data_IF_724495803439
#
_entry.id   IF_724495803439
#
_cell.length_a   1.000
_cell.length_b   1.000
_cell.length_c   1.000
_cell.angle_alpha   90.00
_cell.angle_beta   90.00
_cell.angle_gamma   90.00
#
_symmetry.space_group_name_H-M   'P 1'
#
loop_
_entity.id
_entity.type
_entity.pdbx_description
1 polymer ?
#
# COMPACT_ATOMS: atom_id res chain seq x y z
N UNK A 1 20.46 -23.34 40.31
CA UNK A 1 19.77 -24.52 39.84
C UNK A 1 19.28 -25.30 40.58
N UNK A 2 17.66 -24.95 40.06
CA UNK A 2 16.11 -25.53 41.02
C UNK A 2 16.39 -26.85 41.74
N UNK A 3 15.95 -27.61 42.77
CA UNK A 3 16.47 -28.50 43.48
C UNK A 3 15.23 -29.63 42.59
N UNK A 4 14.21 -29.33 41.56
CA UNK A 4 13.73 -30.55 41.26
C UNK A 4 14.52 -30.82 40.20
N UNK A 5 15.47 -29.59 39.36
CA UNK A 5 16.37 -30.11 38.13
C UNK A 5 17.23 -30.74 38.59
N UNK A 6 18.12 -31.04 39.94
CA UNK A 6 18.83 -31.15 40.51
C UNK A 6 18.62 -32.62 40.63
N UNK A 7 17.28 -32.95 41.03
CA UNK A 7 16.94 -34.66 40.92
C UNK A 7 16.32 -35.21 39.85
N UNK A 8 15.90 -34.13 39.00
CA UNK A 8 15.82 -35.20 37.90
C UNK A 8 16.69 -35.67 37.19
N UNK A 9 18.14 -34.92 37.22
CA UNK A 9 19.62 -34.91 36.54
C UNK A 9 20.00 -36.02 37.29
N UNK A 10 19.66 -36.28 38.76
CA UNK A 10 20.30 -37.75 39.27
C UNK A 10 19.57 -39.02 38.74
N UNK A 11 18.53 -38.59 38.70
CA UNK A 11 17.18 -39.57 38.88
C UNK A 11 17.77 -40.11 36.90
N UNK A 12 17.57 -39.07 35.91
CA UNK A 12 18.27 -39.98 34.69
C UNK A 12 19.67 -40.33 34.68
N UNK A 13 20.52 -40.24 35.60
CA UNK A 13 21.84 -40.68 35.47
C UNK A 13 21.95 -41.92 36.00
N UNK A 14 20.64 -42.15 37.24
CA UNK A 14 20.56 -43.37 37.85
C UNK A 14 20.19 -44.51 36.96
N UNK A 15 19.16 -44.40 36.35
CA UNK A 15 18.23 -45.16 34.95
C UNK A 15 18.96 -45.24 33.94
N UNK A 16 19.77 -44.23 33.55
CA UNK A 16 20.83 -44.47 32.08
C UNK A 16 22.22 -44.85 32.42
N UNK A 17 22.42 -45.00 33.80
CA UNK A 17 23.81 -45.53 33.93
C UNK A 17 23.08 -47.55 34.33
N UNK A 18 22.24 -47.55 34.42
CA UNK A 18 21.53 -48.88 35.03
C UNK A 18 21.31 -49.25 33.65
N UNK A 19 20.34 -48.66 32.85
CA UNK A 19 20.29 -49.21 31.76
C UNK A 19 21.44 -49.75 30.64
N UNK A 20 22.94 -48.93 30.67
CA UNK A 20 23.53 -49.03 30.15
C UNK A 20 24.77 -50.33 30.81
N UNK A 21 24.55 -50.45 31.95
CA UNK A 21 25.26 -51.73 32.36
C UNK A 21 24.09 -52.77 32.36
N UNK A 22 22.89 -52.74 32.12
CA UNK A 22 22.15 -54.11 31.44
C UNK A 22 22.26 -54.45 30.06
N UNK A 23 22.39 -53.30 28.85
CA UNK A 23 22.55 -53.54 28.07
C UNK A 23 24.05 -54.36 27.47
N UNK A 24 25.08 -53.75 28.69
CA UNK A 24 26.16 -54.23 27.99
C UNK A 24 26.51 -55.82 28.66
N UNK A 25 25.47 -55.79 29.85
CA UNK A 25 25.56 -57.38 30.39
C UNK A 25 25.01 -58.57 29.19
N UNK A 26 23.99 -57.90 28.69
CA UNK A 26 23.47 -58.59 27.21
C UNK A 26 24.07 -58.95 26.42
N UNK A 27 24.73 -58.12 25.96
CA UNK A 27 25.95 -57.36 24.87
C UNK A 27 27.08 -58.59 25.24
N UNK A 28 27.40 -58.83 26.76
CA UNK A 28 28.52 -59.11 26.97
C UNK A 28 28.48 -60.64 26.90
N UNK A 29 27.06 -61.32 27.67
CA UNK A 29 26.56 -62.86 27.42
C UNK A 29 26.60 -63.33 25.87
N UNK A 30 25.99 -62.52 24.86
CA UNK A 30 26.08 -62.62 23.58
C UNK A 30 27.25 -63.28 23.05
N UNK A 31 28.61 -61.76 23.03
CA UNK A 31 30.06 -62.17 23.27
C UNK A 31 30.48 -62.89 23.85
N UNK A 32 30.33 -63.08 24.42
CA UNK A 32 30.47 -64.68 25.74
C UNK A 32 30.72 -65.89 24.91
N UNK A 33 29.33 -66.46 24.68
CA UNK A 33 28.48 -66.81 24.03
C UNK A 33 29.07 -67.54 22.81
N UNK A 34 29.30 -66.34 21.43
CA UNK A 34 29.58 -66.32 20.50
C UNK A 34 30.83 -66.92 20.43
N UNK A 35 32.15 -66.47 21.62
CA UNK A 35 33.68 -66.79 21.56
C UNK A 35 33.38 -67.82 21.41
N UNK A 36 32.82 -68.77 22.39
CA UNK A 36 32.58 -69.97 23.47
C UNK A 36 31.97 -70.86 21.84
N UNK A 37 31.12 -70.79 21.32
CA UNK A 37 30.37 -71.23 19.90
C UNK A 37 31.56 -71.16 18.83
N UNK A 38 32.81 -70.04 18.20
CA UNK A 38 33.72 -70.20 17.65
C UNK A 38 35.14 -70.93 18.17
N UNK A 39 34.65 -71.17 19.07
CA UNK A 39 36.02 -71.92 19.82
C UNK A 39 35.69 -73.43 19.21
N UNK A 40 34.38 -73.89 19.23
CA UNK A 40 34.11 -75.25 19.14
C UNK A 40 33.89 -75.38 17.85
N UNK A 41 34.75 -74.62 16.56
CA UNK A 41 34.71 -75.08 15.37
C UNK A 41 32.94 -74.42 14.28
N UNK A 42 32.59 -73.70 15.21
CA UNK A 42 31.54 -72.78 15.06
C UNK A 42 30.77 -73.48 14.22
N UNK A 43 30.19 -73.42 12.74
CA UNK A 43 28.57 -74.26 12.48
C UNK A 43 29.28 -75.56 12.20
N UNK A 44 30.10 -76.34 12.07
CA UNK A 44 30.81 -77.61 11.97
C UNK A 44 30.62 -77.92 13.58
N UNK A 45 30.26 -77.47 14.28
CA UNK A 45 30.48 -77.97 15.72
C UNK A 45 29.26 -77.91 16.63
N UNK A 46 29.22 -79.04 17.83
CA UNK A 46 28.47 -79.49 18.13
C UNK A 46 27.73 -78.97 19.55
N UNK A 47 28.50 -77.56 19.41
CA UNK A 47 28.29 -76.32 21.07
C UNK A 47 27.35 -75.34 19.80
N UNK A 48 26.27 -75.27 20.50
CA UNK A 48 24.93 -74.54 20.23
C UNK A 48 25.34 -72.98 21.25
N UNK A 49 25.03 -71.70 20.94
CA UNK A 49 25.20 -70.45 21.40
C UNK A 49 24.19 -70.81 22.12
N UNK A 50 24.17 -70.25 23.35
CA UNK A 50 23.23 -70.16 24.80
C UNK A 50 22.75 -68.70 24.54
N UNK A 51 21.21 -68.63 24.80
CA UNK A 51 20.76 -67.32 24.83
C UNK A 51 20.56 -66.17 25.77
N UNK A 52 21.32 -65.22 25.59
CA UNK A 52 21.31 -64.73 27.16
C UNK A 52 20.11 -64.69 27.78
N UNK A 53 20.43 -64.49 29.24
CA UNK A 53 19.65 -64.50 29.93
C UNK A 53 19.84 -63.21 30.58
N UNK A 54 18.31 -62.96 30.69
CA UNK A 54 17.15 -61.22 30.85
C UNK A 54 17.64 -60.94 32.04
N UNK A 55 17.49 -61.56 33.41
CA UNK A 55 17.74 -61.67 34.55
C UNK A 55 18.68 -59.88 34.67
N UNK A 56 18.14 -58.98 35.37
CA UNK A 56 18.59 -57.55 35.66
C UNK A 56 20.02 -57.81 36.45
N UNK A 57 20.00 -58.91 37.16
CA UNK A 57 21.31 -59.07 38.50
C UNK A 57 22.24 -59.71 37.91
N UNK A 58 22.14 -60.73 36.80
CA UNK A 58 22.87 -61.69 36.03
C UNK A 58 23.03 -60.80 35.10
N UNK A 59 22.31 -59.45 34.23
CA UNK A 59 22.85 -58.81 33.50
C UNK A 59 24.00 -57.82 33.95
N UNK A 60 23.90 -57.27 35.26
CA UNK A 60 24.71 -56.43 35.88
C UNK A 60 25.98 -57.29 36.28
N UNK A 61 26.04 -58.53 36.51
CA UNK A 61 27.12 -59.24 37.16
C UNK A 61 27.95 -59.15 36.03
N UNK A 62 27.40 -59.61 34.62
CA UNK A 62 28.11 -59.52 33.03
C UNK A 62 28.83 -58.49 32.65
N UNK A 63 28.22 -57.18 32.79
CA UNK A 63 28.51 -56.07 32.42
C UNK A 63 29.75 -55.77 33.07
N UNK A 64 30.15 -56.47 34.22
CA UNK A 64 31.01 -56.11 35.41
C UNK A 64 32.67 -57.40 34.26
N UNK A 65 31.95 -58.07 33.48
CA UNK A 65 33.53 -59.07 32.58
C UNK A 65 33.95 -58.13 31.37
N UNK A 66 35.29 -58.78 30.91
CA UNK A 66 35.73 -58.03 29.97
C UNK A 66 34.91 -58.31 28.77
N UNK A 67 33.75 -59.05 28.43
CA UNK A 67 33.18 -58.69 26.74
C UNK A 67 32.07 -58.08 27.34
N UNK A 68 31.83 -58.17 28.90
CA UNK A 68 30.80 -56.96 29.18
C UNK A 68 31.21 -55.50 28.71
N UNK A 69 32.50 -55.28 29.39
CA UNK A 69 32.85 -53.91 29.18
C UNK A 69 32.80 -53.48 27.34
N UNK A 70 33.45 -54.63 26.82
CA UNK A 70 33.27 -54.16 25.33
C UNK A 70 32.31 -54.20 24.70
N UNK A 71 30.95 -54.70 25.18
CA UNK A 71 29.71 -54.83 24.49
C UNK A 71 29.47 -53.01 25.12
N UNK A 72 29.87 -52.45 26.25
CA UNK A 72 29.48 -51.37 26.96
C UNK A 72 30.14 -50.37 26.03
N UNK A 73 31.42 -50.24 25.80
CA UNK A 73 32.08 -49.46 24.73
C UNK A 73 31.38 -50.03 23.44
N UNK A 74 30.70 -50.85 23.06
CA UNK A 74 30.26 -50.40 21.67
C UNK A 74 28.63 -49.54 21.79
N UNK A 75 28.04 -49.73 22.62
CA UNK A 75 26.83 -49.42 22.59
C UNK A 75 26.85 -47.46 23.22
N UNK A 76 28.02 -47.28 23.55
CA UNK A 76 28.45 -46.20 23.58
C UNK A 76 28.91 -45.57 22.19
N UNK A 77 29.73 -46.08 21.91
CA UNK A 77 30.13 -45.24 20.26
C UNK A 77 29.09 -45.61 19.61
N UNK A 78 27.97 -46.69 19.68
CA UNK A 78 26.93 -46.34 18.48
C UNK A 78 26.32 -45.26 18.82
N UNK A 79 25.90 -45.12 20.06
CA UNK A 79 25.03 -43.54 20.59
C UNK A 79 25.49 -42.53 20.24
N UNK A 80 26.90 -42.56 20.50
CA UNK A 80 27.74 -41.22 20.17
C UNK A 80 27.44 -41.10 18.48
N UNK A 81 27.41 -41.92 17.83
CA UNK A 81 27.29 -41.54 16.49
C UNK A 81 26.22 -41.45 16.37
N UNK A 82 25.39 -42.04 16.40
CA UNK A 82 23.41 -41.47 16.41
C UNK A 82 23.31 -40.03 16.89
N UNK A 83 24.00 -39.99 18.00
CA UNK A 83 23.52 -38.43 18.53
C UNK A 83 24.30 -37.59 17.69
N UNK A 84 25.57 -37.37 17.13
CA UNK A 84 26.47 -36.90 15.93
C UNK A 84 25.37 -36.91 14.64
N UNK A 85 25.25 -37.83 14.28
CA UNK A 85 24.08 -37.85 12.73
C UNK A 85 22.54 -37.38 13.41
N UNK A 86 22.01 -37.08 14.59
CA UNK A 86 21.13 -36.48 14.88
C UNK A 86 21.15 -34.88 14.53
N UNK A 87 22.39 -34.42 15.08
CA UNK A 87 22.82 -33.02 14.92
C UNK A 87 23.58 -32.39 14.14
N UNK A 88 23.96 -33.50 13.47
CA UNK A 88 24.18 -33.30 11.57
C UNK A 88 23.40 -32.91 11.04
N UNK A 89 21.93 -33.65 10.78
CA UNK A 89 20.44 -33.08 10.38
C UNK A 89 19.86 -31.82 10.77
N UNK A 90 20.05 -32.19 12.41
CA UNK A 90 19.42 -30.94 13.09
C UNK A 90 20.07 -29.41 12.52
N UNK A 91 21.24 -29.56 12.20
CA UNK A 91 21.94 -28.34 11.77
C UNK A 91 21.82 -28.51 9.93
N UNK A 92 21.26 -29.23 9.62
CA UNK A 92 20.71 -28.34 8.40
C UNK A 92 19.68 -28.69 8.12
N UNK A 93 18.56 -28.88 9.05
CA UNK A 93 16.96 -28.90 9.04
C UNK A 93 16.88 -27.37 9.03
N UNK A 94 17.07 -26.31 8.57
CA UNK A 94 17.06 -24.82 8.38
C UNK A 94 15.96 -24.16 8.92
N UNK A 95 15.41 -24.77 9.80
CA UNK A 95 14.16 -24.36 10.48
C UNK A 95 14.38 -23.41 12.01
N UNK A 96 14.48 -22.51 12.20
CA UNK A 96 14.92 -21.84 13.59
C UNK A 96 13.13 -21.49 13.61
N UNK A 97 12.84 -21.02 14.98
CA UNK A 97 11.42 -20.60 15.70
C UNK A 97 11.84 -19.51 16.49
N UNK A 98 10.99 -18.47 16.37
CA UNK A 98 10.48 -17.35 16.13
C UNK A 98 10.49 -17.80 18.07
N UNK A 99 10.58 -17.01 19.01
CA UNK A 99 10.60 -17.20 20.76
C UNK A 99 9.36 -17.47 20.96
N UNK A 100 8.11 -16.84 20.05
CA UNK A 100 6.85 -17.56 19.57
C UNK A 100 6.15 -18.77 19.28
N UNK A 101 7.19 -20.00 18.90
CA UNK A 101 6.88 -20.83 18.09
C UNK A 101 6.83 -20.97 16.92
N UNK A 102 6.73 -19.76 16.10
CA UNK A 102 7.21 -19.48 14.61
C UNK A 102 7.76 -20.39 13.42
N UNK A 103 7.60 -21.37 12.42
CA UNK A 103 8.67 -21.49 11.72
C UNK A 103 9.47 -20.73 10.86
N UNK A 104 10.65 -20.28 11.15
CA UNK A 104 11.25 -19.24 10.49
C UNK A 104 12.65 -20.29 8.94
N UNK A 105 12.18 -19.20 7.59
CA UNK A 105 12.59 -20.13 6.77
C UNK A 105 14.38 -19.46 6.71
N UNK A 106 15.51 -19.88 6.78
CA UNK A 106 16.67 -18.86 6.21
C UNK A 106 16.86 -18.91 4.22
N UNK A 107 16.60 -19.63 4.26
CA UNK A 107 16.11 -19.10 2.55
C UNK A 107 15.52 -18.14 2.12
N UNK A 108 14.88 -17.24 2.93
CA UNK A 108 13.99 -16.44 2.15
C UNK A 108 13.08 -16.63 1.43
N UNK A 109 12.44 -18.17 1.14
CA UNK A 109 11.24 -18.29 0.19
C UNK A 109 9.84 -18.07 0.69
N UNK A 110 10.13 -17.74 2.00
CA UNK A 110 8.39 -17.14 2.33
C UNK A 110 8.55 -15.83 3.41
N UNK A 111 9.92 -14.93 3.04
CA UNK A 111 10.37 -13.93 3.52
C UNK A 111 10.99 -13.67 4.65
N UNK A 112 12.02 -12.98 4.93
CA UNK A 112 13.03 -12.81 6.23
C UNK A 112 12.70 -11.73 7.29
N UNK A 113 11.43 -11.30 7.08
CA UNK A 113 11.08 -10.14 7.75
C UNK A 113 11.55 -10.93 9.73
N UNK A 114 11.70 -9.71 10.27
CA UNK A 114 12.31 -9.86 11.53
C UNK A 114 11.80 -8.21 12.70
N UNK A 115 11.39 -8.50 13.65
CA UNK A 115 11.21 -7.54 14.52
C UNK A 115 12.89 -6.24 14.24
N UNK A 116 12.60 -5.42 13.80
CA UNK A 116 14.03 -4.66 14.09
C UNK A 116 14.47 -4.49 15.26
N UNK A 117 15.61 -4.86 15.52
CA UNK A 117 16.75 -4.36 16.89
C UNK A 117 16.26 -2.92 17.06
N UNK A 118 16.92 -3.46 18.88
CA UNK A 118 16.89 -1.63 18.73
C UNK A 118 18.45 -0.62 18.37
N UNK A 119 19.55 -1.41 17.87
CA UNK A 119 20.63 -0.59 17.15
C UNK A 119 20.00 -0.55 15.53
N UNK A 120 19.63 -1.29 14.68
CA UNK A 120 19.01 -1.22 13.67
C UNK A 120 17.61 0.00 13.99
N UNK A 121 17.06 -0.02 14.99
CA UNK A 121 16.25 1.58 15.21
C UNK A 121 16.70 2.72 15.57
N UNK A 122 17.67 2.61 16.18
CA UNK A 122 18.67 3.90 16.00
C UNK A 122 19.28 4.16 14.74
N UNK A 123 19.54 3.25 14.07
CA UNK A 123 20.47 3.60 12.42
C UNK A 123 19.61 4.26 11.33
N UNK A 124 18.19 3.52 11.41
CA UNK A 124 17.47 3.73 10.50
C UNK A 124 16.72 4.83 10.55
N UNK A 125 15.82 4.93 11.67
CA UNK A 125 14.99 5.66 12.56
C UNK A 125 15.76 6.92 13.55
N UNK A 126 14.52 7.94 13.59
CA UNK A 126 15.01 9.17 14.31
C UNK A 126 14.05 9.03 15.55
N UNK A 127 15.02 8.57 16.34
CA UNK A 127 14.45 8.60 17.77
C UNK A 127 14.86 9.63 18.88
N UNK A 128 13.32 10.78 19.42
CA UNK A 128 13.60 11.52 19.62
C UNK A 128 12.23 11.68 20.81
N UNK A 129 12.19 13.36 21.61
CA UNK A 129 11.18 13.83 21.83
C UNK A 129 10.64 14.46 20.89
N UNK A 130 9.22 14.91 20.99
CA UNK A 130 8.16 15.49 19.92
C UNK A 130 8.82 16.83 19.21
N UNK A 131 9.30 17.91 20.48
CA UNK A 131 9.54 19.11 20.15
C UNK A 131 10.60 18.88 19.20
N UNK A 132 11.27 17.93 19.04
CA UNK A 132 12.65 18.11 18.39
C UNK A 132 12.39 17.10 17.32
N UNK A 133 11.48 16.10 17.33
CA UNK A 133 10.97 15.68 15.86
C UNK A 133 11.02 16.06 14.61
N UNK A 134 11.98 15.86 13.72
CA UNK A 134 12.17 16.42 12.24
C UNK A 134 11.47 15.67 11.17
N UNK A 135 11.64 14.32 11.36
CA UNK A 135 10.86 13.58 10.37
C UNK A 135 9.25 13.53 10.38
N UNK A 136 8.37 12.49 9.82
CA UNK A 136 7.27 11.89 10.18
C UNK A 136 7.15 11.28 10.97
N UNK A 137 6.55 11.33 12.22
CA UNK A 137 6.06 10.72 13.15
C UNK A 137 5.27 9.36 12.49
N UNK A 138 5.79 7.80 13.37
CA UNK A 138 5.29 7.04 12.85
C UNK A 138 4.76 6.19 14.09
N UNK A 139 5.09 6.57 15.11
CA UNK A 139 4.90 5.92 16.98
C UNK A 139 5.73 6.20 17.87
N UNK A 140 5.82 5.38 18.85
CA UNK A 140 6.39 6.28 20.09
C UNK A 140 6.93 4.62 20.43
N UNK A 141 8.46 4.67 20.90
CA UNK A 141 9.13 3.61 21.65
C UNK A 141 9.57 4.26 22.98
N UNK A 142 9.54 3.63 24.10
CA UNK A 142 10.33 3.75 25.31
C UNK A 142 10.08 5.47 25.64
N UNK A 143 8.75 6.31 25.55
CA UNK A 143 8.45 7.65 25.92
C UNK A 143 9.35 8.37 24.73
N UNK A 144 9.65 7.76 23.46
CA UNK A 144 10.43 8.50 22.83
C UNK A 144 9.53 8.55 21.10
N UNK A 145 9.47 9.54 20.59
CA UNK A 145 8.55 9.29 18.99
C UNK A 145 9.98 8.97 18.55
N UNK A 146 9.51 8.03 17.47
CA UNK A 146 10.05 7.00 16.15
C UNK A 146 9.80 7.66 15.19
N UNK A 147 10.70 8.27 14.29
CA UNK A 147 10.12 9.46 12.94
C UNK A 147 10.68 8.43 11.80
N UNK A 148 10.11 8.58 10.97
CA UNK A 148 10.84 8.36 9.34
C UNK A 148 11.82 9.82 9.44
N UNK A 149 13.15 9.62 9.29
CA UNK A 149 13.89 10.64 9.14
C UNK A 149 13.22 11.59 7.92
N UNK A 150 13.91 12.99 7.74
CA UNK A 150 13.79 13.91 7.05
C UNK A 150 14.56 13.64 5.48
N UNK A 151 15.89 12.86 5.63
CA UNK A 151 17.04 12.75 5.12
C UNK A 151 16.80 10.85 4.98
N UNK A 152 15.84 10.40 4.56
CA UNK A 152 15.63 9.21 4.66
C UNK A 152 15.99 8.49 3.18
N UNK A 153 16.60 7.33 2.81
CA UNK A 153 16.32 6.32 1.57
C UNK A 153 15.46 5.34 1.60
N UNK A 154 14.57 5.46 2.71
CA UNK A 154 13.44 4.58 2.46
C UNK A 154 12.33 5.70 1.60
N UNK A 155 11.18 4.82 1.40
CA UNK A 155 10.52 5.34 0.64
C UNK A 155 9.09 5.83 1.86
N UNK A 156 9.10 7.59 1.36
CA UNK A 156 8.22 8.17 2.24
C UNK A 156 6.59 8.56 1.60
N UNK A 157 6.01 7.70 0.76
CA UNK A 157 4.71 7.16 0.64
C UNK A 157 4.21 6.05 2.19
N UNK A 158 3.68 6.56 2.96
CA UNK A 158 3.02 6.01 4.05
C UNK A 158 1.15 5.23 3.75
N UNK A 159 2.02 3.87 4.23
CA UNK A 159 0.06 3.31 3.82
C UNK A 159 -0.37 3.14 5.34
N UNK A 160 -1.47 3.87 5.75
CA UNK A 160 -2.03 3.70 7.48
C UNK A 160 -2.99 2.23 6.90
N UNK A 161 -3.27 1.56 7.84
CA UNK A 161 -4.51 0.68 7.72
C UNK A 161 -5.34 0.74 9.39
N UNK A 162 -6.55 0.88 9.58
CA UNK A 162 -6.97 0.79 10.80
C UNK A 162 -8.29 0.65 10.88
N UNK A 163 -9.00 -0.04 11.26
CA UNK A 163 -10.78 0.34 11.57
C UNK A 163 -10.75 1.42 11.70
N UNK A 164 -12.54 1.67 11.71
CA UNK A 164 -13.55 2.84 11.84
C UNK A 164 -13.10 2.88 13.62
N UNK A 165 -12.85 4.12 14.26
CA UNK A 165 -12.40 4.43 16.08
C UNK A 165 -11.05 4.36 16.22
N UNK A 166 -9.96 3.30 15.09
CA UNK A 166 -8.37 3.15 15.30
C UNK A 166 -8.30 4.83 15.82
N UNK A 167 -8.56 5.88 16.08
CA UNK A 167 -7.87 7.02 16.08
C UNK A 167 -6.64 7.79 15.15
N UNK A 168 -6.84 7.18 13.61
CA UNK A 168 -6.21 7.71 12.83
C UNK A 168 -5.72 8.64 12.65
N UNK A 169 -7.31 9.70 12.84
CA UNK A 169 -6.95 10.89 12.18
C UNK A 169 -6.34 11.87 13.10
N UNK A 170 -6.62 11.27 14.49
CA UNK A 170 -5.42 11.68 15.89
C UNK A 170 -4.23 11.42 16.12
N UNK A 171 -4.08 10.13 16.05
CA UNK A 171 -2.62 9.79 16.20
C UNK A 171 -1.96 10.01 15.27
N UNK A 172 -1.90 9.83 13.49
CA UNK A 172 -1.09 10.12 12.73
C UNK A 172 -1.68 11.06 11.75
N UNK A 173 -2.10 11.23 11.51
CA UNK A 173 -3.09 12.58 10.36
C UNK A 173 -2.84 14.05 11.05
N UNK A 174 -3.08 14.26 12.03
CA UNK A 174 -3.21 15.68 13.04
C UNK A 174 -1.59 16.03 12.81
N UNK A 175 -0.71 14.50 13.69
CA UNK A 175 0.17 14.78 13.81
C UNK A 175 1.57 14.95 12.42
N UNK A 176 1.16 14.34 11.66
CA UNK A 176 1.55 14.46 9.77
C UNK A 176 1.26 16.05 9.48
N UNK A 177 -0.04 16.55 9.64
CA UNK A 177 0.18 17.79 9.74
C UNK A 177 1.09 19.41 10.57
N UNK A 178 0.72 18.98 11.64
CA UNK A 178 1.85 19.75 12.45
C UNK A 178 3.28 19.33 11.84
N UNK A 179 3.77 18.29 11.49
CA UNK A 179 5.10 18.39 10.95
C UNK A 179 5.35 18.61 10.31
N UNK A 180 4.09 18.75 8.36
CA UNK A 180 4.31 19.63 7.44
C UNK A 180 4.41 20.88 7.67
N UNK A 181 3.85 21.66 8.63
CA UNK A 181 3.70 23.04 8.77
C UNK A 181 5.16 23.08 9.81
N UNK A 182 5.55 22.55 10.17
CA UNK A 182 7.31 22.63 11.03
C UNK A 182 8.05 22.66 10.02
N UNK A 183 8.16 21.89 9.22
CA UNK A 183 9.14 22.00 8.00
C UNK A 183 8.47 23.14 7.00
N UNK A 184 7.55 23.35 6.95
CA UNK A 184 7.48 24.56 5.89
C UNK A 184 6.68 23.74 4.46
N UNK A 185 6.23 22.61 4.51
CA UNK A 185 5.56 21.89 3.41
C UNK A 185 4.48 22.01 3.42
N UNK A 186 4.03 22.08 2.06
CA UNK A 186 2.77 22.22 1.31
C UNK A 186 1.85 21.11 2.28
N UNK A 187 0.51 21.26 2.11
CA UNK A 187 -0.26 19.93 2.42
C UNK A 187 -1.83 20.16 1.51
N UNK A 188 -2.31 18.60 1.29
CA UNK A 188 -3.40 18.11 0.83
C UNK A 188 -4.11 17.31 1.42
N UNK A 189 -5.32 17.71 1.86
CA UNK A 189 -5.70 17.04 2.48
C UNK A 189 -7.09 16.69 2.38
N UNK A 190 -7.59 15.09 2.16
CA UNK A 190 -8.87 14.75 1.94
C UNK A 190 -9.52 14.46 3.71
N UNK A 191 -10.72 15.46 3.87
CA UNK A 191 -11.58 15.68 5.23
C UNK A 191 -12.57 14.84 5.18
N UNK A 192 -13.59 13.88 4.75
CA UNK A 192 -14.70 13.31 4.50
C UNK A 192 -15.71 13.92 5.82
N UNK A 193 -15.11 14.74 7.18
CA UNK A 193 -16.14 15.07 8.18
C UNK A 193 -15.86 16.77 8.23
N UNK A 194 -14.91 16.98 7.55
CA UNK A 194 -14.22 18.72 8.05
C UNK A 194 -13.62 18.62 9.10
N UNK A 195 -13.22 17.55 9.96
CA UNK A 195 -12.69 18.02 10.95
C UNK A 195 -11.57 18.72 11.26
N UNK A 196 -10.34 17.98 10.58
CA UNK A 196 -9.03 18.12 10.12
C UNK A 196 -8.93 19.76 9.81
N UNK A 197 -9.51 20.72 8.49
CA UNK A 197 -10.38 21.91 8.55
C UNK A 197 -10.58 22.66 9.40
N UNK A 198 -11.57 21.79 10.21
CA UNK A 198 -12.10 22.76 11.70
C UNK A 198 -10.73 22.87 12.53
N UNK A 199 -9.86 21.75 12.86
CA UNK A 199 -8.98 21.82 13.99
C UNK A 199 -7.60 22.55 13.55
N UNK A 200 -7.56 22.66 12.04
CA UNK A 200 -6.16 23.14 11.79
C UNK A 200 -5.95 24.47 10.89
N UNK A 201 -7.26 24.42 10.14
CA UNK A 201 -7.08 25.85 9.21
C UNK A 201 -6.46 27.12 9.77
N UNK A 202 -6.71 27.78 10.65
CA UNK A 202 -6.65 28.75 10.72
C UNK A 202 -5.18 28.75 11.66
N UNK A 203 -4.77 27.75 11.96
CA UNK A 203 -2.77 27.64 12.42
C UNK A 203 -1.95 27.43 11.09
N UNK A 204 -2.64 27.05 9.87
CA UNK A 204 -1.85 27.29 8.68
C UNK A 204 -2.22 28.35 7.78
N UNK A 205 -3.16 29.53 8.13
CA UNK A 205 -3.28 30.57 7.87
C UNK A 205 -2.20 31.57 8.68
N UNK A 206 -2.12 31.15 9.74
CA UNK A 206 -1.23 31.88 10.96
C UNK A 206 -0.17 31.67 10.42
N UNK A 207 0.18 31.05 10.17
CA UNK A 207 1.80 30.58 9.80
C UNK A 207 2.02 30.95 8.21
N UNK A 208 1.41 31.83 7.94
CA UNK A 208 1.58 32.28 6.28
C UNK A 208 1.18 31.77 5.16
N UNK A 209 0.51 30.22 5.43
CA UNK A 209 0.28 29.63 4.41
C UNK A 209 -1.38 30.11 3.47
N UNK A 210 -1.10 29.51 2.11
CA UNK A 210 -2.78 30.25 1.21
C UNK A 210 -3.24 28.69 1.66
N UNK A 211 -4.42 29.41 2.40
CA UNK A 211 -5.69 27.96 2.88
C UNK A 211 -6.51 27.78 1.86
N UNK A 212 -7.02 27.02 1.41
CA UNK A 212 -8.18 26.58 0.12
C UNK A 212 -8.95 25.31 0.93
N UNK A 213 -10.50 25.96 0.22
CA UNK A 213 -11.09 24.78 0.69
C UNK A 213 -11.94 23.88 -0.30
N UNK A 214 -11.87 22.95 -1.40
CA UNK A 214 -13.04 22.62 -2.29
C UNK A 214 -13.50 21.82 -1.55
N UNK A 215 -14.78 21.81 -1.47
CA UNK A 215 -15.99 21.21 -0.17
C UNK A 215 -17.27 20.78 -1.57
N UNK A 216 -16.76 19.67 -1.64
CA UNK A 216 -17.71 18.68 -2.18
C UNK A 216 -19.37 18.38 -1.84
N UNK A 217 -19.18 18.12 -0.64
CA UNK A 217 -20.01 18.28 0.19
C UNK A 217 -21.44 19.12 0.47
N UNK A 218 -20.61 20.62 0.88
CA UNK A 218 -21.42 21.56 0.75
C UNK A 218 -20.99 22.57 0.09
N UNK A 219 -21.02 22.53 -1.93
CA UNK A 219 -20.02 23.11 -2.52
C UNK A 219 -20.38 24.71 -2.45
N UNK A 220 -20.95 25.24 -1.92
CA UNK A 220 -21.48 26.98 -1.54
C UNK A 220 -20.77 27.86 -0.50
N UNK A 221 -19.94 26.56 0.36
CA UNK A 221 -18.96 26.86 1.07
C UNK A 221 -17.63 26.28 0.89
N UNK A 222 -17.03 26.34 -0.14
CA UNK A 222 -15.80 25.79 -0.64
C UNK A 222 -15.01 26.80 -1.77
N UNK A 223 -14.00 27.12 -2.12
CA UNK A 223 -13.08 27.74 -3.02
C UNK A 223 -13.71 26.88 -4.38
N UNK A 224 -13.77 28.02 -5.36
CA UNK A 224 -13.81 27.32 -6.63
C UNK A 224 -12.42 26.79 -7.59
N UNK A 225 -12.63 25.96 -8.64
CA UNK A 225 -11.61 25.18 -9.18
C UNK A 225 -12.37 24.62 -10.81
N UNK A 226 -11.92 25.40 -11.49
CA UNK A 226 -12.49 24.83 -12.91
C UNK A 226 -11.51 24.13 -13.57
N UNK A 227 -11.67 23.08 -13.73
CA UNK A 227 -10.51 22.18 -14.84
C UNK A 227 -10.29 22.96 -16.33
N UNK A 228 -10.83 23.59 -16.94
CA UNK A 228 -10.54 23.50 -18.41
C UNK A 228 -9.70 25.06 -18.14
N UNK A 229 -9.30 25.52 -16.61
CA UNK A 229 -8.43 26.76 -16.91
C UNK A 229 -7.32 26.87 -17.61
N UNK A 230 -6.63 26.14 -17.51
CA UNK A 230 -5.08 25.77 -18.09
C UNK A 230 -5.01 25.05 -19.51
N UNK A 231 -6.55 24.89 -20.41
CA UNK A 231 -6.45 23.93 -21.58
C UNK A 231 -5.76 24.82 -22.69
N UNK A 232 -6.60 26.09 -23.25
CA UNK A 232 -5.53 26.78 -24.04
C UNK A 232 -5.39 26.17 -25.75
N UNK A 233 -6.71 25.00 -25.72
CA UNK A 233 -6.46 24.43 -27.24
C UNK A 233 -5.81 23.52 -27.32
N UNK A 234 -4.57 22.89 -25.65
CA UNK A 234 -4.14 21.55 -25.51
C UNK A 234 -5.23 20.45 -25.25
N UNK A 235 -5.23 19.97 -26.80
CA UNK A 235 -6.03 18.60 -27.51
C UNK A 235 -4.90 17.66 -26.53
N UNK A 236 -4.16 17.14 -26.20
CA UNK A 236 -3.87 15.85 -25.52
C UNK A 236 -4.26 16.34 -23.95
N UNK A 237 -4.55 17.29 -22.95
CA UNK A 237 -5.25 17.61 -21.77
C UNK A 237 -6.43 17.89 -21.82
N UNK A 238 -7.05 18.00 -23.11
CA UNK A 238 -8.35 17.84 -23.20
C UNK A 238 -9.22 16.50 -23.55
N UNK A 239 -7.78 15.67 -24.01
CA UNK A 239 -7.99 14.30 -24.10
C UNK A 239 -8.02 13.51 -22.63
N UNK A 240 -7.12 14.06 -22.23
CA UNK A 240 -7.11 13.38 -20.46
C UNK A 240 -8.12 13.86 -19.42
N UNK A 241 -8.52 14.90 -19.72
CA UNK A 241 -10.03 15.29 -18.76
C UNK A 241 -10.91 14.27 -19.17
N UNK A 242 -11.27 14.48 -20.98
CA UNK A 242 -12.36 13.62 -21.36
C UNK A 242 -12.38 11.88 -20.80
N UNK A 243 -11.04 11.50 -20.70
CA UNK A 243 -10.64 9.99 -19.93
C UNK A 243 -11.17 9.96 -18.53
N UNK A 244 -10.80 11.29 -17.52
CA UNK A 244 -11.21 11.24 -16.40
C UNK A 244 -12.69 11.18 -16.31
N UNK A 245 -13.25 11.63 -16.95
CA UNK A 245 -14.59 11.89 -16.81
C UNK A 245 -15.25 10.67 -17.35
N UNK A 246 -15.20 10.25 -18.45
CA UNK A 246 -15.95 9.23 -19.12
C UNK A 246 -15.46 7.75 -18.09
N UNK A 247 -14.09 7.56 -17.42
CA UNK A 247 -14.00 6.68 -16.69
C UNK A 247 -14.16 6.83 -15.45
N UNK A 248 -14.64 8.07 -14.90
CA UNK A 248 -14.85 7.82 -13.45
C UNK A 248 -16.60 8.22 -13.37
N UNK A 249 -17.38 8.40 -14.36
CA UNK A 249 -18.76 8.58 -14.84
C UNK A 249 -19.15 6.78 -15.22
N UNK A 250 -18.42 6.21 -15.79
CA UNK A 250 -18.89 4.04 -15.85
C UNK A 250 -19.20 4.09 -15.07
N UNK A 251 -19.99 2.67 -15.02
CA UNK A 251 -20.06 1.95 -13.92
C UNK A 251 -19.08 0.56 -14.22
N UNK A 252 -17.62 0.74 -14.85
CA UNK A 252 -16.90 -0.45 -15.41
C UNK A 252 -17.63 -1.42 -16.12
N UNK A 253 -18.98 -1.49 -16.30
CA UNK A 253 -19.31 -2.46 -17.23
C UNK A 253 -20.11 -1.95 -17.93
N UNK A 254 -19.46 -0.59 -19.01
CA UNK A 254 -20.15 0.08 -20.21
C UNK A 254 -19.19 -1.04 -21.15
N UNK A 255 -20.29 -0.61 -22.63
CA UNK A 255 -19.51 -0.89 -23.76
C UNK A 255 -18.76 0.25 -23.97
N UNK A 256 -17.30 -0.43 -24.46
CA UNK A 256 -16.46 0.10 -24.96
C UNK A 256 -16.46 1.42 -25.80
N UNK A 257 -17.83 0.65 -27.01
CA UNK A 257 -17.97 1.34 -28.14
C UNK A 257 -19.21 2.73 -27.41
N UNK A 258 -19.49 2.91 -26.61
CA UNK A 258 -20.30 4.14 -26.46
C UNK A 258 -19.60 5.10 -25.44
N UNK A 259 -18.39 4.31 -24.42
CA UNK A 259 -17.42 5.44 -23.78
C UNK A 259 -16.96 6.25 -24.68
N UNK A 260 -16.23 5.22 -26.28
CA UNK A 260 -15.72 6.10 -26.98
C UNK A 260 -16.28 6.92 -27.65
N UNK A 261 -17.73 6.97 -28.42
CA UNK A 261 -18.53 7.86 -28.67
C UNK A 261 -18.63 9.25 -27.54
N UNK A 262 -19.16 9.04 -26.56
CA UNK A 262 -19.22 10.08 -25.56
C UNK A 262 -17.88 10.68 -25.36
N UNK A 263 -17.03 10.04 -25.34
CA UNK A 263 -14.91 11.00 -24.62
C UNK A 263 -14.99 12.01 -26.44
N UNK A 264 -15.73 11.11 -27.70
CA UNK A 264 -15.21 11.86 -29.01
C UNK A 264 -15.99 13.16 -28.74
N UNK A 265 -17.83 12.85 -28.75
CA UNK A 265 -18.31 14.35 -28.28
C UNK A 265 -17.79 15.27 -27.14
N UNK A 266 -18.08 14.61 -25.98
CA UNK A 266 -17.00 15.67 -25.01
C UNK A 266 -16.14 16.09 -24.82
N UNK A 267 -14.72 15.29 -25.70
CA UNK A 267 -13.95 16.21 -26.09
C UNK A 267 -13.81 17.13 -27.01
N UNK A 268 -14.68 17.41 -28.26
CA UNK A 268 -15.21 17.97 -29.33
C UNK A 268 -15.92 19.53 -28.51
N UNK A 269 -16.70 19.32 -27.24
CA UNK A 269 -17.78 20.38 -26.91
C UNK A 269 -16.66 21.14 -25.70
N UNK A 270 -15.63 19.86 -25.05
CA UNK A 270 -14.54 20.71 -24.77
C UNK A 270 -13.71 22.05 -25.34
N UNK A 271 -12.99 21.31 -26.22
CA UNK A 271 -12.17 22.13 -27.60
C UNK A 271 -12.71 23.60 -28.08
N UNK A 272 -14.26 22.85 -28.33
CA UNK A 272 -15.35 23.89 -29.03
C UNK A 272 -15.36 25.52 -27.75
N UNK A 273 -15.50 24.77 -26.77
CA UNK A 273 -16.17 26.47 -25.58
C UNK A 273 -14.83 26.52 -25.42
N UNK A 274 -13.69 25.86 -25.10
CA UNK A 274 -12.12 26.70 -24.84
C UNK A 274 -11.70 27.37 -25.60
N UNK A 275 -11.69 27.14 -27.03
CA UNK A 275 -11.24 27.81 -27.94
C UNK A 275 -12.28 29.21 -28.48
N UNK A 276 -13.40 29.40 -27.99
CA UNK A 276 -14.61 30.05 -28.52
C UNK A 276 -14.05 31.29 -28.62
N UNK A 277 -14.00 32.15 -29.64
CA UNK A 277 -13.45 34.28 -29.22
C UNK A 277 -14.33 34.41 -28.64
N UNK A 278 -15.40 34.38 -28.58
CA UNK A 278 -16.88 35.02 -28.19
C UNK A 278 -17.11 34.50 -26.87
N UNK A 279 -16.37 33.83 -26.12
CA UNK A 279 -16.02 33.71 -24.49
C UNK A 279 -15.56 34.32 -24.14
N UNK A 280 -15.88 34.83 -22.94
CA UNK A 280 -14.83 35.32 -21.74
C UNK A 280 -14.28 34.06 -21.16
N UNK A 281 -12.71 34.40 -20.42
CA UNK A 281 -12.20 33.05 -19.73
C UNK A 281 -13.15 32.51 -18.55
N UNK A 282 -13.97 33.16 -18.08
CA UNK A 282 -14.73 33.01 -16.78
C UNK A 282 -15.87 32.11 -17.40
N UNK A 283 -16.35 31.97 -18.21
CA UNK A 283 -17.20 31.26 -19.24
C UNK A 283 -16.68 30.41 -19.79
N UNK A 284 -15.64 30.00 -19.92
CA UNK A 284 -15.02 28.54 -20.65
C UNK A 284 -14.84 27.58 -19.40
N UNK A 285 -15.70 27.09 -19.07
CA UNK A 285 -16.07 26.33 -17.86
C UNK A 285 -17.01 24.76 -17.96
N UNK A 286 -16.61 23.61 -17.48
CA UNK A 286 -17.25 22.17 -17.46
C UNK A 286 -18.84 22.34 -17.67
N UNK A 287 -19.06 23.41 -16.83
CA UNK A 287 -20.97 23.69 -17.42
C UNK A 287 -21.32 24.34 -18.31
N UNK A 288 -20.62 25.02 -18.88
CA UNK A 288 -20.64 26.43 -19.83
C UNK A 288 -20.74 24.72 -21.15
N UNK A 289 -20.13 23.53 -21.26
CA UNK A 289 -20.11 22.24 -22.05
C UNK A 289 -21.36 21.72 -22.15
N UNK A 290 -21.73 21.11 -20.89
CA UNK A 290 -22.78 20.91 -20.81
C UNK A 290 -24.62 21.54 -20.65
N UNK A 291 -24.09 22.40 -20.53
CA UNK A 291 -25.39 23.91 -21.64
C UNK A 291 -25.35 23.70 -23.46
N UNK A 292 -23.68 23.54 -23.37
CA UNK A 292 -23.76 23.39 -24.95
C UNK A 292 -24.71 21.93 -25.25
N UNK A 293 -24.41 21.46 -24.68
CA UNK A 293 -24.64 19.39 -24.86
C UNK A 293 -26.70 19.57 -25.09
N UNK A 294 -26.75 20.55 -23.95
CA UNK A 294 -27.98 20.59 -23.72
C UNK A 294 -29.33 20.98 -24.21
N UNK A 295 -28.77 22.23 -24.97
CA UNK A 295 -29.33 23.83 -25.30
C UNK A 295 -29.24 23.43 -26.73
N UNK A 296 -28.60 22.60 -27.27
CA UNK A 296 -28.51 22.01 -28.36
C UNK A 296 -28.98 20.79 -29.38
N UNK A 297 -29.97 20.46 -30.13
CA UNK A 297 -30.44 19.38 -31.05
C UNK A 297 -29.04 19.02 -31.88
N UNK A 298 -28.57 17.62 -31.91
CA UNK A 298 -28.04 16.88 -32.84
C UNK A 298 -27.92 18.24 -34.02
N UNK A 299 -28.34 18.33 -34.86
CA UNK A 299 -28.66 18.97 -36.08
C UNK A 299 -27.97 20.53 -35.61
N UNK A 300 -28.06 20.84 -34.80
CA UNK A 300 -27.63 22.67 -34.32
C UNK A 300 -25.83 22.73 -34.00
N UNK A 301 -25.68 21.13 -33.18
CA UNK A 301 -24.44 20.57 -33.02
C UNK A 301 -23.20 20.25 -34.24
N UNK A 302 -23.73 19.82 -35.12
CA UNK A 302 -23.49 20.16 -36.39
C UNK A 302 -22.87 20.81 -37.12
N UNK A 303 -24.50 21.71 -37.42
CA UNK A 303 -24.03 23.07 -38.09
C UNK A 303 -22.95 23.93 -37.24
N UNK A 304 -22.54 23.66 -35.76
CA UNK A 304 -21.27 24.36 -35.03
C UNK A 304 -20.38 24.02 -35.39
N UNK A 305 -20.15 22.69 -35.69
CA UNK A 305 -18.88 22.01 -36.42
C UNK A 305 -17.83 22.20 -37.51
N UNK A 306 -19.60 22.00 -38.44
CA UNK A 306 -19.28 22.18 -39.96
C UNK A 306 -18.64 23.92 -40.09
N UNK A 307 -19.23 24.57 -39.10
CA UNK A 307 -18.78 26.31 -39.50
C UNK A 307 -17.35 26.44 -38.92
N UNK A 308 -16.21 25.23 -38.03
CA UNK A 308 -15.13 25.58 -37.97
C UNK A 308 -14.44 25.91 -39.24
N UNK A 309 -13.02 26.63 -38.97
CA UNK A 309 -12.10 25.82 -39.94
C UNK A 309 -11.49 24.05 -40.17
N UNK A 310 -11.06 23.72 -40.85
CA UNK A 310 -10.96 22.74 -41.04
C UNK A 310 -9.49 21.89 -40.09
N UNK A 311 -8.79 23.02 -39.88
CA UNK A 311 -7.67 22.73 -38.96
C UNK A 311 -8.10 22.92 -37.61
N UNK A 312 -9.74 23.05 -37.18
CA UNK A 312 -9.66 23.46 -35.73
C UNK A 312 -9.45 22.46 -34.79
N UNK A 313 -9.05 22.11 -33.97
CA UNK A 313 -8.98 20.83 -33.01
C UNK A 313 -10.06 20.03 -32.61
N UNK A 314 -11.27 20.65 -32.59
CA UNK A 314 -12.33 20.44 -31.72
C UNK A 314 -13.19 19.48 -33.01
N UNK A 315 -12.96 19.88 -34.41
CA UNK A 315 -13.48 18.75 -35.48
C UNK A 315 -13.47 17.48 -35.58
N UNK A 316 -11.86 17.51 -35.45
CA UNK A 316 -11.52 16.02 -35.61
C UNK A 316 -12.54 14.73 -34.81
N UNK A 317 -12.48 15.14 -33.23
CA UNK A 317 -13.34 14.03 -32.44
C UNK A 317 -15.07 14.72 -32.61
N UNK A 318 -15.09 15.42 -33.54
CA UNK A 318 -17.06 15.46 -33.70
C UNK A 318 -17.03 14.55 -35.22
N UNK A 319 -16.27 14.83 -35.60
CA UNK A 319 -16.21 13.94 -37.11
C UNK A 319 -16.02 12.79 -36.64
N UNK A 320 -15.18 11.73 -35.61
CA UNK A 320 -15.20 10.41 -35.43
C UNK A 320 -16.70 10.24 -34.45
N UNK A 321 -17.15 11.11 -33.69
CA UNK A 321 -18.92 10.95 -33.30
C UNK A 321 -19.66 10.74 -34.58
N UNK A 322 -19.79 11.74 -34.97
CA UNK A 322 -20.63 11.99 -36.40
C UNK A 322 -20.62 10.86 -37.23
N UNK A 323 -19.62 9.87 -37.30
CA UNK A 323 -19.68 8.86 -38.41
C UNK A 323 -20.53 7.87 -38.18
N UNK A 324 -21.05 7.74 -36.49
CA UNK A 324 -22.07 6.89 -36.12
C UNK A 324 -23.31 7.51 -37.03
N UNK A 325 -24.15 5.98 -36.79
CA UNK A 325 -25.58 5.88 -37.37
C UNK A 325 -26.62 7.17 -36.27
N UNK A 326 -27.55 7.80 -36.94
CA UNK A 326 -28.63 9.13 -36.30
C UNK A 326 -28.54 8.22 -34.74
N UNK A 327 -29.25 6.96 -35.00
CA UNK A 327 -30.05 6.13 -33.91
C UNK A 327 -28.78 5.95 -32.80
N UNK A 328 -27.20 5.77 -32.73
CA UNK A 328 -26.48 5.51 -32.12
C UNK A 328 -25.84 7.16 -31.42
N UNK A 329 -25.97 7.99 -32.22
CA UNK A 329 -25.28 9.47 -32.07
C UNK A 329 -26.14 9.57 -31.26
N UNK A 330 -27.49 9.81 -31.03
CA UNK A 330 -28.95 10.00 -30.12
C UNK A 330 -28.76 9.27 -28.99
N UNK A 331 -28.32 7.92 -28.77
CA UNK A 331 -27.60 7.32 -27.99
C UNK A 331 -26.74 7.93 -26.86
N UNK A 332 -25.75 7.94 -27.63
CA UNK A 332 -23.93 8.81 -27.48
C UNK A 332 -24.63 10.39 -26.72
N UNK A 333 -25.41 10.73 -27.06
CA UNK A 333 -25.98 12.50 -26.59
C UNK A 333 -26.53 12.32 -25.47
N UNK A 334 -27.66 11.15 -25.23
CA UNK A 334 -28.36 11.06 -23.79
C UNK A 334 -27.76 10.06 -22.81
N UNK A 335 -26.35 9.27 -23.65
CA UNK A 335 -25.42 8.70 -22.04
C UNK A 335 -24.39 10.06 -21.51
N UNK A 336 -24.14 10.87 -22.83
CA UNK A 336 -23.15 12.03 -22.02
C UNK A 336 -23.49 12.70 -21.26
N UNK A 337 -25.09 13.23 -21.85
CA UNK A 337 -26.31 13.91 -20.72
C UNK A 337 -26.28 13.56 -19.60
N UNK A 338 -26.19 12.56 -19.34
CA UNK A 338 -26.73 11.58 -18.05
C UNK A 338 -25.86 11.83 -17.21
N UNK A 339 -24.59 10.82 -17.87
CA UNK A 339 -22.90 11.29 -17.01
C UNK A 339 -22.92 13.17 -16.03
N UNK A 340 -23.12 14.01 -17.18
CA UNK A 340 -22.76 15.40 -16.58
C UNK A 340 -23.95 16.28 -16.05
N UNK A 341 -24.84 15.25 -15.86
CA UNK A 341 -26.22 15.80 -15.27
C UNK A 341 -26.17 16.69 -14.07
N UNK A 342 -25.01 16.09 -13.07
CA UNK A 342 -24.78 16.72 -11.73
C UNK A 342 -24.15 18.53 -12.02
N UNK A 343 -23.83 18.70 -13.45
CA UNK A 343 -22.78 20.08 -13.39
C UNK A 343 -24.66 21.22 -13.63
N UNK A 344 -25.78 20.28 -13.56
CA UNK A 344 -27.14 21.35 -13.86
C UNK A 344 -27.17 21.88 -12.21
N UNK A 345 -26.80 21.34 -11.59
CA UNK A 345 -26.86 21.58 -10.12
C UNK A 345 -26.31 23.42 -9.63
N UNK A 346 -26.99 23.86 -9.66
CA UNK A 346 -25.77 25.84 -9.17
C UNK A 346 -25.01 25.64 -8.19
N UNK A 347 -25.04 24.98 -7.27
CA UNK A 347 -23.76 25.09 -6.32
C UNK A 347 -22.27 24.40 -7.47
N UNK A 348 -22.63 23.43 -7.54
CA UNK A 348 -21.78 22.59 -8.91
C UNK A 348 -21.27 23.58 -9.30
N UNK A 349 -22.38 24.36 -10.59
CA UNK A 349 -21.77 25.04 -11.09
C UNK A 349 -21.01 26.26 -10.41
N UNK A 350 -21.18 26.76 -9.38
CA UNK A 350 -20.11 27.46 -8.87
C UNK A 350 -19.12 27.48 -8.23
N UNK A 351 -18.71 26.12 -7.74
CA UNK A 351 -17.47 25.84 -7.36
C UNK A 351 -16.97 25.06 -8.54
N UNK A 352 -17.49 24.99 -9.91
CA UNK A 352 -16.77 24.19 -10.87
C UNK A 352 -16.34 25.46 -11.79
N UNK A 353 -16.84 26.79 -11.76
CA UNK A 353 -17.17 27.76 -13.01
C UNK A 353 -15.73 28.88 -13.08
N UNK A 354 -14.94 29.27 -11.50
CA UNK A 354 -14.41 29.84 -11.55
C UNK A 354 -12.83 29.06 -10.63
N UNK A 355 -11.79 29.62 -10.50
CA UNK A 355 -10.35 29.04 -10.30
C UNK A 355 -9.84 30.01 -8.92
N UNK A 356 -10.65 29.80 -7.96
CA UNK A 356 -9.82 30.38 -6.84
C UNK A 356 -8.64 29.69 -6.02
N UNK A 357 -8.45 27.93 -6.55
CA UNK A 357 -7.82 26.82 -6.68
C UNK A 357 -6.62 26.93 -7.56
N UNK A 358 -5.05 27.41 -7.26
CA UNK A 358 -4.15 26.86 -7.88
C UNK A 358 -3.44 25.79 -7.62
N UNK A 359 -3.53 24.61 -8.24
CA UNK A 359 -2.70 23.38 -7.99
C UNK A 359 -1.46 23.61 -8.20
N UNK A 360 -0.67 24.29 -9.11
CA UNK A 360 0.36 24.50 -9.51
C UNK A 360 0.81 25.13 -8.44
N UNK A 361 0.55 26.03 -7.64
CA UNK A 361 0.96 26.72 -6.66
C UNK A 361 1.59 26.06 -5.29
N UNK A 362 0.65 25.10 -5.04
CA UNK A 362 1.40 23.56 -4.34
C UNK A 362 2.91 23.47 -3.89
N UNK A 363 3.19 23.32 -5.41
CA UNK A 363 4.72 23.37 -5.84
C UNK A 363 6.02 24.14 -5.10
N UNK A 364 5.28 25.90 -5.24
CA UNK A 364 5.73 26.88 -5.55
C UNK A 364 5.53 27.92 -3.85
N UNK A 365 4.39 27.61 -3.15
CA UNK A 365 3.93 28.04 -2.23
C UNK A 365 3.77 27.30 -1.40
N UNK A 366 3.62 27.89 -0.13
CA UNK A 366 3.32 27.08 1.04
C UNK A 366 1.93 27.47 1.07
N UNK A 367 1.25 26.10 0.94
CA UNK A 367 -0.33 25.81 0.79
C UNK A 367 -0.93 24.92 1.61
N UNK A 368 -1.91 25.16 1.65
CA UNK A 368 -2.67 23.96 2.79
C UNK A 368 -4.14 24.17 2.13
N UNK A 369 -4.56 23.07 1.32
CA UNK A 369 -5.61 22.90 0.47
C UNK A 369 -6.71 21.62 1.18
N UNK A 370 -7.79 21.76 1.88
CA UNK A 370 -8.89 21.06 2.09
C UNK A 370 -9.80 20.25 0.92
N UNK A 371 -9.81 19.14 1.24
CA UNK A 371 -10.86 18.62 0.03
C UNK A 371 -12.03 17.85 0.88
N UNK A 372 -13.28 18.50 1.03
CA UNK A 372 -14.08 17.50 1.66
C UNK A 372 -14.93 16.90 0.65
N UNK A 373 -15.17 15.21 1.07
CA UNK A 373 -15.62 14.48 0.22
C UNK A 373 -16.66 13.77 1.21
N UNK A 374 -18.02 13.38 0.67
CA UNK A 374 -18.70 12.65 1.19
C UNK A 374 -18.60 11.14 1.24
N UNK A 375 -18.84 10.71 2.31
CA UNK A 375 -18.02 9.41 2.83
C UNK A 375 -19.60 8.19 2.39
N UNK A 376 -20.39 8.72 2.10
CA UNK A 376 -21.95 8.49 1.76
C UNK A 376 -22.17 8.19 -0.03
N UNK A 377 -21.91 8.99 -0.23
CA UNK A 377 -22.39 9.89 -1.45
C UNK A 377 -21.18 9.96 -2.59
N UNK A 378 -21.28 9.01 -3.71
CA UNK A 378 -20.32 9.13 -4.58
C UNK A 378 -20.94 9.82 -5.91
N UNK A 379 -22.15 10.78 -5.88
CA UNK A 379 -22.31 11.71 -7.15
C UNK A 379 -21.13 12.46 -7.46
N UNK A 380 -20.31 13.15 -6.31
CA UNK A 380 -19.49 14.72 -6.50
C UNK A 380 -17.78 13.24 -6.86
N UNK A 381 -17.62 12.13 -6.84
CA UNK A 381 -16.65 11.41 -6.68
C UNK A 381 -15.54 11.91 -8.13
N UNK A 382 -16.88 11.65 -9.69
CA UNK A 382 -15.38 12.44 -10.43
C UNK A 382 -14.67 13.99 -10.35
N UNK A 383 -15.57 14.33 -9.62
CA UNK A 383 -15.23 15.94 -9.43
C UNK A 383 -13.66 15.98 -8.73
N UNK A 384 -13.65 15.00 -7.89
CA UNK A 384 -12.77 14.62 -6.52
C UNK A 384 -11.08 14.08 -7.79
N UNK A 385 -12.09 12.99 -8.29
CA UNK A 385 -10.98 12.34 -9.22
C UNK A 385 -9.95 12.92 -10.41
N UNK A 386 -11.33 14.07 -10.95
CA UNK A 386 -10.20 14.91 -11.74
C UNK A 386 -9.53 16.04 -11.14
N UNK A 387 -10.01 16.38 -9.61
CA UNK A 387 -8.97 17.34 -8.84
C UNK A 387 -7.76 16.48 -8.42
N UNK A 388 -7.55 15.56 -8.10
CA UNK A 388 -6.42 15.11 -8.22
C UNK A 388 -5.58 14.64 -8.90
N UNK A 389 -6.18 14.48 -10.21
CA UNK A 389 -5.70 13.52 -11.46
C UNK A 389 -5.04 14.91 -12.17
N UNK A 390 -5.48 15.73 -12.01
CA UNK A 390 -4.82 16.81 -12.64
C UNK A 390 -3.67 17.66 -11.65
N UNK A 391 -3.99 17.69 -10.37
CA UNK A 391 -2.96 17.67 -9.35
C UNK A 391 -1.62 17.24 -10.06
N UNK A 392 -1.52 15.95 -9.84
CA UNK A 392 -0.59 15.08 -10.07
C UNK A 392 0.28 15.46 -11.59
N UNK A 393 -0.14 15.86 -12.66
CA UNK A 393 0.37 15.87 -14.02
C UNK A 393 0.60 17.36 -13.66
N UNK A 394 -0.07 18.55 -13.00
CA UNK A 394 0.38 19.88 -12.67
C UNK A 394 1.70 19.41 -11.76
N UNK A 395 1.86 19.22 -11.00
CA UNK A 395 2.80 19.00 -9.73
C UNK A 395 4.16 18.29 -10.86
N UNK A 396 3.63 16.93 -11.26
CA UNK A 396 5.07 16.50 -12.20
C UNK A 396 5.36 17.29 -13.28
N UNK A 397 4.56 17.74 -13.82
CA UNK A 397 5.24 18.55 -14.82
C UNK A 397 5.90 19.97 -14.62
N UNK A 398 5.71 20.74 -13.31
CA UNK A 398 6.33 21.45 -12.14
C UNK A 398 7.67 21.34 -12.23
N UNK A 399 7.45 20.17 -11.80
CA UNK A 399 8.81 19.56 -11.07
C UNK A 399 9.64 19.32 -12.14
N UNK A 400 9.29 18.48 -13.12
CA UNK A 400 10.30 18.07 -14.11
C UNK A 400 11.07 19.19 -14.91
N UNK A 401 10.13 20.63 -14.99
CA UNK A 401 10.49 22.20 -15.12
C UNK A 401 11.64 22.57 -14.52
N UNK A 402 11.89 22.38 -13.29
CA UNK A 402 12.79 22.46 -12.18
C UNK A 402 14.30 21.80 -12.78
N UNK A 403 15.36 22.34 -12.82
CA UNK A 403 17.04 21.88 -12.73
C UNK A 403 17.61 20.81 -12.17
N UNK A 404 16.53 20.98 -10.81
CA UNK A 404 16.62 19.62 -10.01
C UNK A 404 15.92 18.80 -9.90
N UNK A 405 14.71 18.57 -11.04
CA UNK A 405 13.48 17.43 -11.28
C UNK A 405 12.73 17.51 -9.88
N UNK A 406 12.94 18.67 -8.89
CA UNK A 406 11.96 18.62 -7.65
C UNK A 406 11.53 19.95 -7.53
N UNK A 407 9.82 19.62 -7.10
CA UNK A 407 9.06 20.54 -6.39
C UNK A 407 9.91 21.92 -5.26
N UNK A 408 9.78 22.56 -5.59
CA UNK A 408 11.06 23.81 -5.05
C UNK A 408 10.08 23.60 -3.46
N UNK A 409 8.94 23.70 -2.85
CA UNK A 409 8.15 23.19 -1.86
C UNK A 409 7.65 21.90 -1.74
N UNK A 410 8.10 20.97 -1.04
CA UNK A 410 7.85 19.63 -0.62
C UNK A 410 6.17 19.40 -1.00
N UNK A 411 5.28 18.43 -1.66
CA UNK A 411 4.10 18.71 -0.94
C UNK A 411 3.99 17.12 -0.36
N UNK A 412 2.99 17.21 0.23
CA UNK A 412 2.32 15.98 1.17
C UNK A 412 1.19 16.19 0.85
N UNK A 413 0.76 14.97 0.21
CA UNK A 413 -0.77 14.82 0.20
C UNK A 413 -1.45 13.43 1.25
N UNK A 414 -2.07 14.31 2.34
CA UNK A 414 -2.55 13.36 3.44
C UNK A 414 -4.01 13.06 3.04
N UNK A 415 -4.38 11.88 2.74
CA UNK A 415 -5.25 11.83 2.22
C UNK A 415 -6.25 10.53 3.31
N UNK A 416 -6.69 11.12 4.45
CA UNK A 416 -7.52 10.44 5.07
C UNK A 416 -9.11 9.50 4.17
N UNK A 417 -9.28 8.45 5.00
CA UNK A 417 -10.29 7.85 4.15
C UNK A 417 -10.31 7.52 2.60
N UNK A 418 -8.68 7.23 2.20
CA UNK A 418 -8.56 7.27 0.68
C UNK A 418 -9.79 6.76 -0.32
N UNK A 419 -10.54 5.93 0.23
CA UNK A 419 -11.42 5.21 -0.36
C UNK A 419 -12.25 5.78 -0.67
N UNK A 420 -12.55 7.28 -0.38
CA UNK A 420 -13.44 8.08 -0.29
C UNK A 420 -13.31 8.82 -1.79
N UNK A 421 -12.40 9.16 -2.32
CA UNK A 421 -11.86 9.66 -3.32
C UNK A 421 -12.38 9.03 -4.60
N UNK A 422 -12.56 9.07 -5.40
CA UNK A 422 -12.98 8.83 -6.59
C UNK A 422 -11.96 8.11 -7.39
N UNK A 423 -12.07 6.75 -8.62
CA UNK A 423 -10.50 6.61 -8.92
C UNK A 423 -9.38 7.60 -9.37
N UNK A 424 -8.32 7.23 -8.95
CA UNK A 424 -6.87 8.56 -9.04
C UNK A 424 -6.40 8.16 -10.51
N UNK A 425 -6.10 8.74 -11.64
CA UNK A 425 -6.08 8.18 -13.06
C UNK A 425 -6.06 8.51 -14.38
N UNK A 426 -5.83 8.94 -15.22
CA UNK A 426 -6.22 8.91 -16.28
C UNK A 426 -6.98 7.84 -17.26
N UNK A 427 -5.99 6.92 -16.71
CA UNK A 427 -7.20 5.19 -17.25
C UNK A 427 -8.24 5.13 -16.60
N UNK A 428 -9.06 4.26 -17.45
CA UNK A 428 -10.26 3.92 -16.72
C UNK A 428 -10.18 2.75 -15.60
N UNK A 429 -8.93 2.05 -15.62
CA UNK A 429 -8.67 1.05 -14.52
C UNK A 429 -8.03 1.71 -13.05
N UNK A 430 -7.59 2.81 -13.18
CA UNK A 430 -6.60 3.88 -12.23
C UNK A 430 -5.20 3.32 -12.57
N UNK A 431 -5.04 2.74 -13.08
CA UNK A 431 -3.72 2.03 -13.27
C UNK A 431 -2.54 2.70 -13.27
N UNK A 432 -2.74 4.37 -13.97
CA UNK A 432 -1.68 5.33 -13.86
C UNK A 432 -1.15 6.09 -12.51
N UNK A 433 -2.22 5.97 -11.32
CA UNK A 433 -2.04 6.19 -10.21
C UNK A 433 -1.33 5.49 -9.45
N UNK A 434 -0.93 4.33 -9.83
CA UNK A 434 0.08 3.06 -8.83
C UNK A 434 0.91 3.52 -9.98
N UNK A 435 1.46 3.68 -11.14
CA UNK A 435 2.35 4.14 -12.03
C UNK A 435 3.12 5.56 -11.27
N UNK A 436 2.12 6.54 -11.29
CA UNK A 436 2.51 7.68 -10.58
C UNK A 436 3.47 8.00 -9.06
N UNK A 437 2.58 7.02 -8.04
CA UNK A 437 3.05 6.96 -6.75
C UNK A 437 4.50 6.51 -6.98
N UNK A 438 4.90 5.45 -8.30
CA UNK A 438 6.92 5.17 -8.03
C UNK A 438 7.71 6.50 -8.63
N UNK A 439 7.18 7.27 -8.93
CA UNK A 439 7.93 8.29 -9.81
C UNK A 439 7.90 9.66 -9.31
N UNK A 440 6.60 10.25 -8.96
CA UNK A 440 6.30 11.25 -7.89
C UNK A 440 7.29 11.16 -6.79
N UNK A 441 7.91 10.52 -5.96
CA UNK A 441 8.67 10.17 -4.95
C UNK A 441 10.04 11.21 -4.90
N UNK A 442 11.06 11.10 -6.61
CA UNK A 442 12.02 11.90 -6.68
C UNK A 442 11.63 13.68 -7.17
N UNK A 443 10.09 13.93 -6.91
CA UNK A 443 9.66 15.09 -7.40
C UNK A 443 9.36 15.96 -6.16
N UNK A 444 9.92 15.32 -4.96
CA UNK A 444 9.57 15.94 -3.34
C UNK A 444 8.11 15.99 -3.32
N UNK A 445 7.07 15.00 -4.29
CA UNK A 445 5.70 14.71 -3.67
C UNK A 445 5.54 13.31 -2.83
N UNK A 446 4.35 13.35 -2.13
CA UNK A 446 4.59 12.11 -0.59
C UNK A 446 3.27 12.27 -0.65
N UNK A 447 2.64 11.08 -0.33
CA UNK A 447 1.59 10.70 -0.45
C UNK A 447 1.15 9.44 1.11
N UNK A 448 0.68 10.20 1.78
CA UNK A 448 0.00 9.17 3.44
C UNK A 448 -1.12 8.84 2.82
N UNK A 449 -1.67 7.80 2.84
CA UNK A 449 -3.11 6.85 2.82
C UNK A 449 -3.68 6.38 3.94
N UNK A 450 -4.69 6.77 4.51
CA UNK A 450 -5.43 6.45 5.41
C UNK A 450 -6.53 5.65 4.84
N UNK A 451 -6.12 3.90 5.41
CA UNK A 451 -7.15 2.87 4.90
C UNK A 451 -7.87 2.27 6.05
N UNK A 452 -9.55 2.46 5.51
CA UNK A 452 -10.30 1.68 6.55
C UNK A 452 -10.11 -0.03 6.60
N UNK A 453 -10.11 -0.37 5.10
CA UNK A 453 -10.29 -1.56 4.82
C UNK A 453 -9.33 -1.74 3.41
N UNK A 454 -8.73 -2.94 3.79
CA UNK A 454 -8.30 -3.29 2.63
C UNK A 454 -9.19 -4.09 1.33
N UNK A 455 -9.76 -4.31 1.93
CA UNK A 455 -10.53 -5.25 0.85
C UNK A 455 -11.66 -4.09 0.33
N UNK A 456 -11.86 -2.89 0.58
CA UNK A 456 -12.17 -1.78 -0.45
C UNK A 456 -10.99 -0.88 -1.22
N UNK A 457 -10.24 -0.99 -0.58
CA UNK A 457 -9.08 -0.75 -1.67
C UNK A 457 -8.91 -2.23 -2.98
N UNK A 458 -8.84 -3.33 -2.35
CA UNK A 458 -9.34 -4.01 -3.64
C UNK A 458 -10.18 -4.01 -3.93
N UNK A 459 -11.39 -3.59 -4.31
CA UNK A 459 -12.45 -3.35 -5.01
C UNK A 459 -12.41 -2.16 -5.71
N UNK A 460 -11.52 -1.29 -5.14
CA UNK A 460 -11.78 0.26 -6.26
C UNK A 460 -10.69 -0.09 -7.49
N UNK A 461 -9.67 -0.45 -6.93
CA UNK A 461 -8.51 -0.96 -7.52
C UNK A 461 -8.11 -2.26 -7.54
N UNK A 462 -8.89 -2.80 -8.49
CA UNK A 462 -8.81 -4.57 -8.99
C UNK A 462 -7.48 -4.80 -10.13
N UNK A 463 -7.76 -5.53 -10.10
CA UNK A 463 -6.49 -6.84 -11.31
C UNK A 463 -4.71 -6.47 -10.26
N UNK A 464 -4.87 -6.71 -9.41
CA UNK A 464 -3.54 -6.22 -8.49
C UNK A 464 -3.23 -5.00 -8.37
N UNK A 465 -3.62 -3.79 -9.05
CA UNK A 465 -3.52 -2.76 -8.89
C UNK A 465 -3.60 -1.97 -6.91
N UNK A 466 -4.35 -2.46 -6.18
CA UNK A 466 -3.93 -2.45 -5.35
C UNK A 466 -2.47 -2.36 -4.58
N UNK A 467 -2.53 -3.67 -4.77
CA UNK A 467 -1.31 -3.97 -4.60
C UNK A 467 -0.01 -3.48 -4.68
N UNK A 468 0.39 -2.95 -5.90
CA UNK A 468 1.04 -2.21 -6.82
C UNK A 468 0.89 -0.72 -5.77
N UNK A 469 0.00 -0.21 -5.16
CA UNK A 469 0.04 1.03 -4.87
C UNK A 469 0.34 0.88 -3.82
N UNK A 470 0.40 -0.34 -2.53
CA UNK A 470 0.38 -0.15 -1.72
C UNK A 470 2.02 -0.91 -1.33
N UNK A 471 2.77 -1.66 -2.52
CA UNK A 471 3.72 -2.09 -2.98
C UNK A 471 5.06 -0.39 -2.68
N UNK A 472 4.61 0.68 -3.63
CA UNK A 472 5.29 1.76 -3.36
C UNK A 472 5.24 2.37 -1.60
N UNK A 473 4.38 1.94 -0.83
CA UNK A 473 4.53 2.78 0.37
C UNK A 473 4.98 1.96 1.59
N UNK A 474 5.77 2.67 2.60
CA UNK A 474 5.93 2.19 3.84
C UNK A 474 4.96 2.31 4.57
N UNK A 475 4.55 0.33 5.41
CA UNK A 475 3.82 0.47 6.17
C UNK A 475 3.24 0.33 7.34
N UNK A 476 3.31 2.01 8.64
CA UNK A 476 3.47 1.61 9.76
C UNK A 476 1.86 0.90 10.28
N UNK A 477 2.19 0.02 10.83
CA UNK A 477 0.19 -0.86 11.51
C UNK A 477 0.08 0.20 12.51
N UNK A 478 -0.75 0.54 12.63
CA UNK A 478 -1.50 1.21 13.86
C UNK A 478 -1.78 0.28 14.51
N UNK A 479 -1.59 -0.44 15.20
CA UNK A 479 -1.97 -1.14 16.10
C UNK A 479 -3.03 0.02 17.36
N UNK A 480 -3.99 -0.50 17.47
CA UNK A 480 -4.83 -0.23 18.67
C UNK A 480 -4.34 -0.26 19.87
N UNK A 481 -3.52 0.59 20.60
CA UNK A 481 -2.68 0.80 21.20
C UNK A 481 -3.22 2.01 22.27
N UNK A 482 -4.29 1.69 22.92
CA UNK A 482 -4.81 2.83 24.37
C UNK A 482 -5.72 1.73 24.64
#
# INVERSE_FOLDING_TARGET
MDKRKKAGIILAVILGTGGLLYLGGILGQLIAGYRAWLGGNGMSGEIVMKPPDWNLLVCIRHAFTLNGLKGISAAIVLGAVVILYVKFHDKFDGNEYDPRGFKKSKTGTYGTATWMSEKELKEIMEVTTPAKAEGVILGEYEGKTVCMPKDTRLNRHIAIFGASGTMKSRAVIRNALFQALKRGESVVITDPKAELYNDTAQMYRNAGYEVRVYNLVNPEHGDSWNCMSDLHGNTLMAQMLTNIIIGNTSNGKGDHFWDNGEGNLLKALILLVDLDPSRSPETKHLPAVYQMLTRNTERQLTALFEKLPLDHPARAPYNLFAQSSDTVRSGIIQGLGTRLQVLQNREVQGITSRSDIDLAALASKRCAYYIILSDQDTTMAFLSSLFFSLMFIKLTRYADARPGGHCDIPVNLILDEFNNIGRIGGAADGSDFARSLSVIRSRDIRVMMAVQSLGQLQNRYGNNLWAEIIGNCVRPEVASAI
#
